data_IF_986418783084
#
_entry.id   IF_986418783084
#
_cell.length_a   1.000
_cell.length_b   1.000
_cell.length_c   1.000
_cell.angle_alpha   90.00
_cell.angle_beta   90.00
_cell.angle_gamma   90.00
#
_symmetry.space_group_name_H-M   'P 1'
#
loop_
_entity.id
_entity.type
_entity.pdbx_description
1 polymer ?
#
# COMPACT_ATOMS: atom_id res chain seq x y z
N UNK A 1 10.21 -4.45 -18.91
CA UNK A 1 10.05 -4.47 -16.85
C UNK A 1 11.90 -4.01 -16.80
N UNK A 2 12.02 -2.75 -17.50
CA UNK A 2 13.22 -2.37 -17.19
C UNK A 2 13.40 -1.19 -16.14
N UNK A 3 12.23 -0.95 -16.10
CA UNK A 3 12.23 0.42 -15.09
C UNK A 3 11.48 -0.04 -13.40
N UNK A 4 11.05 -0.97 -13.44
CA UNK A 4 10.55 -1.88 -12.51
C UNK A 4 11.82 -2.34 -11.60
N UNK A 5 12.97 -2.91 -12.43
CA UNK A 5 13.98 -2.98 -12.05
C UNK A 5 14.60 -2.36 -10.98
N UNK A 6 15.29 -1.02 -12.10
CA UNK A 6 15.93 0.00 -11.89
C UNK A 6 15.37 0.74 -10.66
N UNK A 7 14.46 0.87 -9.88
CA UNK A 7 13.31 1.83 -9.03
C UNK A 7 13.44 0.59 -8.05
N UNK A 8 13.30 -1.09 -7.93
CA UNK A 8 13.75 -1.67 -7.01
C UNK A 8 15.11 -1.75 -6.26
N UNK A 9 15.75 -1.34 -7.44
CA UNK A 9 17.91 -1.05 -7.14
C UNK A 9 17.81 0.23 -6.41
N UNK A 10 17.19 1.16 -6.37
CA UNK A 10 17.25 2.36 -6.45
C UNK A 10 16.44 2.70 -4.64
N UNK A 11 15.46 1.79 -4.51
CA UNK A 11 14.35 1.86 -3.21
C UNK A 11 15.48 0.96 -2.11
N UNK A 12 16.20 -0.16 -2.39
CA UNK A 12 16.91 -0.57 -1.83
C UNK A 12 18.10 -0.09 -1.35
N UNK A 13 18.66 0.81 -2.29
CA UNK A 13 19.94 1.35 -1.73
C UNK A 13 19.69 2.63 -1.45
N UNK A 14 18.33 3.41 -1.71
CA UNK A 14 17.81 4.56 -0.27
C UNK A 14 17.64 4.19 0.68
N UNK A 15 17.02 2.22 1.43
CA UNK A 15 16.86 2.36 2.19
C UNK A 15 17.94 1.96 3.01
N UNK A 16 18.72 1.20 2.61
CA UNK A 16 19.84 0.81 3.36
C UNK A 16 21.00 1.83 3.77
N UNK A 17 20.96 3.02 2.28
CA UNK A 17 21.81 3.93 3.00
C UNK A 17 20.95 5.09 4.16
N UNK A 18 19.37 5.18 4.12
CA UNK A 18 18.83 5.53 5.66
C UNK A 18 18.93 5.13 6.33
N UNK A 19 19.01 3.87 6.60
CA UNK A 19 19.06 2.89 8.00
C UNK A 19 20.73 2.66 8.07
N UNK A 20 21.44 3.01 7.74
CA UNK A 20 22.97 3.22 7.86
C UNK A 20 23.06 4.38 9.10
N UNK A 21 21.95 4.99 8.47
CA UNK A 21 22.35 6.55 9.54
C UNK A 21 21.64 6.71 10.76
N UNK A 22 20.79 5.22 10.91
CA UNK A 22 19.78 4.91 12.33
C UNK A 22 20.75 4.36 13.65
N UNK A 23 20.76 4.85 14.24
CA UNK A 23 21.64 3.88 15.21
C UNK A 23 20.34 2.87 15.95
N UNK A 24 20.94 1.57 15.72
CA UNK A 24 19.68 0.67 16.04
C UNK A 24 20.15 0.38 17.63
N UNK A 25 20.94 1.38 18.56
CA UNK A 25 21.28 0.40 19.76
C UNK A 25 20.44 1.15 20.95
N UNK A 26 19.32 2.45 20.27
CA UNK A 26 18.53 3.13 20.99
C UNK A 26 17.74 2.68 21.46
N UNK A 27 16.90 2.82 22.87
CA UNK A 27 16.33 1.53 23.82
C UNK A 27 15.26 1.08 22.71
N UNK A 28 14.21 2.31 22.23
CA UNK A 28 13.42 1.82 21.36
C UNK A 28 13.30 0.76 20.43
N UNK A 29 14.30 0.89 19.95
CA UNK A 29 14.83 0.16 18.50
C UNK A 29 15.19 -1.21 19.51
N UNK A 30 16.58 -1.46 20.01
CA UNK A 30 16.68 -2.38 20.56
C UNK A 30 16.11 -3.23 21.38
N UNK A 31 14.85 -2.60 21.89
CA UNK A 31 13.92 -3.68 22.78
C UNK A 31 12.69 -4.01 21.89
N UNK A 32 12.99 -3.59 20.59
CA UNK A 32 11.58 -3.44 19.37
C UNK A 32 10.02 -3.64 20.11
N UNK A 33 10.53 -1.97 20.69
CA UNK A 33 8.92 -0.88 20.94
C UNK A 33 8.52 -0.36 19.95
N UNK A 34 9.30 -0.81 18.53
CA UNK A 34 8.80 0.40 17.52
C UNK A 34 8.85 -0.37 16.41
N UNK A 35 7.87 -0.39 15.10
CA UNK A 35 8.52 -0.75 14.34
C UNK A 35 8.20 0.63 13.21
N UNK A 36 9.03 0.92 12.17
CA UNK A 36 8.59 1.96 11.67
C UNK A 36 9.11 1.40 10.05
N UNK A 37 7.74 1.43 9.31
CA UNK A 37 7.34 0.83 7.98
C UNK A 37 7.10 1.88 6.40
N UNK A 38 7.48 1.72 5.93
CA UNK A 38 7.17 2.73 4.60
C UNK A 38 5.97 2.05 3.64
N UNK A 39 5.28 3.02 3.26
CA UNK A 39 4.26 3.01 2.28
C UNK A 39 4.86 3.74 1.08
N UNK A 40 3.63 4.16 0.01
CA UNK A 40 4.24 4.71 -0.72
C UNK A 40 4.96 4.08 -1.87
N UNK A 41 5.75 4.54 -2.63
CA UNK A 41 6.44 4.06 -3.83
C UNK A 41 7.70 3.28 -3.03
N UNK A 42 8.08 3.67 -1.80
CA UNK A 42 9.50 3.08 -0.86
C UNK A 42 8.48 1.99 -0.91
N UNK A 43 7.72 1.45 -0.02
CA UNK A 43 6.90 0.44 0.45
C UNK A 43 6.70 -0.75 -0.64
N UNK A 44 6.10 0.17 -2.06
CA UNK A 44 6.07 -0.81 -3.30
C UNK A 44 7.22 -1.32 -3.76
N UNK A 45 8.55 -0.72 -3.63
CA UNK A 45 9.44 -1.08 -3.91
C UNK A 45 9.78 -0.29 -5.46
N UNK A 46 9.43 1.04 -5.71
CA UNK A 46 9.58 1.75 -6.82
C UNK A 46 9.69 2.96 -6.61
N UNK A 47 10.25 3.22 -5.77
CA UNK A 47 10.71 4.81 -5.59
C UNK A 47 11.88 5.32 -6.23
N UNK A 48 12.22 6.60 -7.22
CA UNK A 48 13.09 7.49 -7.64
C UNK A 48 13.29 8.24 -7.32
N UNK A 49 14.44 9.42 -7.11
CA UNK A 49 15.28 10.48 -6.48
C UNK A 49 14.20 11.39 -6.72
N UNK A 50 13.08 10.92 -7.36
CA UNK A 50 12.16 12.17 -7.20
C UNK A 50 10.75 12.23 -6.31
N UNK A 51 10.91 10.61 -5.61
CA UNK A 51 9.44 9.86 -4.92
C UNK A 51 10.08 10.21 -3.50
N UNK A 52 8.71 10.68 -2.55
CA UNK A 52 8.84 11.47 -1.14
C UNK A 52 9.12 10.10 -0.22
N UNK A 53 9.35 9.97 1.27
CA UNK A 53 9.15 8.75 2.07
C UNK A 53 8.30 9.02 2.39
N UNK A 54 7.26 7.97 2.66
CA UNK A 54 5.89 7.62 3.29
C UNK A 54 6.37 6.69 4.54
N UNK A 55 5.95 7.43 5.75
CA UNK A 55 6.27 6.84 6.71
C UNK A 55 5.18 6.87 7.91
N UNK A 56 5.20 5.16 8.62
CA UNK A 56 3.78 5.05 9.38
C UNK A 56 4.76 4.23 10.84
N UNK A 57 4.23 4.78 11.96
CA UNK A 57 4.49 3.88 13.21
C UNK A 57 3.64 2.82 13.92
N UNK A 58 4.39 1.71 14.31
CA UNK A 58 3.84 0.45 14.69
C UNK A 58 4.12 0.62 15.80
N UNK A 59 3.44 0.02 16.99
CA UNK A 59 3.95 -0.14 18.35
C UNK A 59 2.71 -1.10 19.45
N UNK A 60 3.96 -2.11 19.88
CA UNK A 60 2.96 -3.02 20.66
C UNK A 60 1.81 -2.06 21.48
N UNK A 61 0.47 -3.05 22.21
CA UNK A 61 0.12 -2.17 22.89
C UNK A 61 0.57 -2.12 24.03
N UNK A 62 0.06 -1.44 25.10
CA UNK A 62 0.14 -1.54 26.76
C UNK A 62 -1.01 -2.66 27.07
N UNK A 63 -0.48 -3.59 28.06
CA UNK A 63 -1.19 -4.23 28.82
C UNK A 63 -1.91 -3.49 30.23
N UNK A 64 -3.34 -3.45 30.70
CA UNK A 64 -4.12 -3.19 31.62
C UNK A 64 -3.32 -3.89 32.87
N UNK A 65 -4.41 -3.48 33.87
CA UNK A 65 -3.73 -4.86 35.17
C UNK A 65 -4.47 -6.01 35.19
N UNK A 66 -5.04 -6.73 33.97
CA UNK A 66 -5.79 -7.96 34.00
C UNK A 66 -5.08 -8.78 33.18
N UNK A 67 -4.02 -7.47 32.00
CA UNK A 67 -3.28 -8.07 30.95
C UNK A 67 -3.68 -7.99 30.01
N UNK A 68 -4.94 -7.92 29.56
CA UNK A 68 -5.11 -6.90 28.71
C UNK A 68 -5.12 -5.86 27.52
N UNK A 69 -4.92 -6.19 26.35
CA UNK A 69 -4.54 -4.76 25.64
C UNK A 69 -5.41 -3.91 25.51
N UNK A 70 -4.73 -2.35 25.53
CA UNK A 70 -5.08 -1.74 25.00
C UNK A 70 -4.86 -0.88 24.21
N UNK A 71 -5.22 0.02 23.62
CA UNK A 71 -5.39 1.00 22.72
C UNK A 71 -4.00 1.99 22.26
N UNK A 72 -4.00 2.37 23.81
CA UNK A 72 -2.56 3.17 24.27
C UNK A 72 -1.12 2.04 23.37
N UNK A 73 -0.58 2.85 23.16
CA UNK A 73 1.09 2.39 22.76
C UNK A 73 1.78 2.13 24.13
N UNK A 74 2.93 1.39 23.63
CA UNK A 74 4.06 1.17 24.68
C UNK A 74 4.77 1.78 24.83
N UNK A 75 5.29 2.66 23.35
CA UNK A 75 5.93 3.67 23.07
C UNK A 75 5.44 5.00 23.78
N UNK A 76 6.39 5.92 24.67
CA UNK A 76 6.37 6.88 25.11
C UNK A 76 5.88 7.95 23.93
N UNK A 77 5.33 9.29 24.53
CA UNK A 77 5.06 10.41 23.84
C UNK A 77 6.39 11.11 23.24
N UNK A 78 7.39 10.90 24.37
CA UNK A 78 8.83 11.12 23.91
C UNK A 78 9.67 10.45 23.40
N UNK A 79 9.58 9.09 23.29
CA UNK A 79 9.99 8.43 22.78
C UNK A 79 9.69 8.35 21.18
N UNK A 80 8.59 8.44 20.98
CA UNK A 80 7.96 8.80 19.51
C UNK A 80 8.84 10.08 18.93
N UNK A 81 8.41 10.99 19.40
CA UNK A 81 9.18 12.36 19.51
C UNK A 81 10.81 11.90 19.02
N UNK A 82 11.52 11.32 19.82
CA UNK A 82 12.74 10.72 19.23
C UNK A 82 12.85 9.93 18.08
N UNK A 83 12.11 9.03 18.11
CA UNK A 83 12.03 8.16 16.52
C UNK A 83 11.76 8.92 15.58
N UNK A 84 10.76 10.50 15.37
CA UNK A 84 10.55 11.23 14.16
C UNK A 84 11.80 11.69 14.05
N UNK A 85 12.56 12.31 15.51
CA UNK A 85 13.77 13.24 14.98
C UNK A 85 14.96 12.51 14.57
N UNK A 86 14.99 10.99 14.67
CA UNK A 86 15.84 9.97 14.16
C UNK A 86 15.85 10.12 12.80
N UNK A 87 14.84 9.47 12.69
CA UNK A 87 14.37 9.57 10.98
C UNK A 87 14.55 10.63 10.08
N UNK A 88 14.03 11.75 10.92
CA UNK A 88 14.26 13.07 10.12
C UNK A 88 16.03 13.63 10.03
N UNK A 89 16.48 13.13 11.16
CA UNK A 89 18.36 13.33 9.81
C UNK A 89 18.66 12.93 9.67
N UNK A 90 18.32 10.87 9.74
CA UNK A 90 19.16 10.17 8.78
C UNK A 90 18.17 10.50 7.42
N UNK A 91 17.22 11.26 7.01
CA UNK A 91 16.63 11.14 5.60
C UNK A 91 17.71 12.77 4.87
N UNK A 92 17.89 13.98 6.15
CA UNK A 92 18.39 14.78 6.18
C UNK A 92 20.13 14.46 5.82
N UNK A 93 21.28 13.59 6.14
CA UNK A 93 22.45 13.19 5.97
C UNK A 93 22.26 12.03 4.70
N UNK A 94 21.08 11.94 4.43
CA UNK A 94 21.10 11.49 3.01
C UNK A 94 20.83 11.92 1.97
N UNK A 95 20.79 13.57 2.36
CA UNK A 95 20.08 14.39 1.23
C UNK A 95 18.49 13.89 0.52
N UNK A 96 18.14 13.41 1.45
CA UNK A 96 16.69 13.07 1.12
C UNK A 96 15.74 14.11 1.68
N UNK A 97 14.69 14.33 0.83
CA UNK A 97 13.21 15.26 1.16
C UNK A 97 12.97 15.25 2.52
N UNK A 98 12.81 16.38 2.76
CA UNK A 98 11.83 16.05 4.09
C UNK A 98 10.58 15.34 3.81
N UNK A 99 10.41 15.12 4.74
CA UNK A 99 8.30 14.17 5.20
C UNK A 99 7.89 14.89 4.70
N UNK A 100 6.82 14.60 3.84
CA UNK A 100 5.46 15.09 2.88
C UNK A 100 4.61 16.03 4.79
N UNK A 101 3.76 16.97 4.14
CA UNK A 101 2.63 17.47 5.22
C UNK A 101 3.56 17.74 6.60
N UNK A 102 4.87 18.34 6.41
CA UNK A 102 5.55 18.25 7.70
C UNK A 102 5.65 16.77 8.54
N UNK A 103 5.19 15.52 7.96
CA UNK A 103 5.32 14.34 9.01
C UNK A 103 3.72 14.30 9.48
N UNK A 104 2.97 14.98 8.95
CA UNK A 104 1.22 14.74 9.36
C UNK A 104 1.15 13.36 8.90
N UNK A 105 1.56 12.51 8.13
CA UNK A 105 1.33 11.11 8.49
C UNK A 105 2.50 9.79 9.16
N UNK A 106 3.34 10.74 9.64
CA UNK A 106 3.95 9.85 10.33
C UNK A 106 3.85 9.35 11.96
N UNK A 107 2.54 8.95 11.84
CA UNK A 107 1.43 8.89 13.42
C UNK A 107 2.21 7.05 13.55
N UNK A 108 2.15 7.30 15.09
CA UNK A 108 1.85 5.87 15.52
C UNK A 108 0.77 5.25 15.98
N UNK A 109 0.50 3.66 15.68
CA UNK A 109 -0.65 3.20 15.97
C UNK A 109 0.03 1.59 16.67
N UNK A 110 -1.30 1.23 17.29
CA UNK A 110 -1.00 0.05 17.68
C UNK A 110 -1.68 -0.74 17.06
N UNK A 111 -2.01 -2.33 16.56
CA UNK A 111 -3.07 -3.42 16.29
C UNK A 111 -4.19 -3.28 16.70
N UNK A 112 -3.86 -3.38 18.47
CA UNK A 112 -5.38 -2.83 18.59
C UNK A 112 -6.43 -1.87 18.46
N UNK A 113 -5.81 -0.69 18.36
CA UNK A 113 -6.40 0.49 18.10
C UNK A 113 -7.26 0.32 16.51
N UNK A 114 -6.02 -0.35 15.59
CA UNK A 114 -6.03 -0.42 13.66
C UNK A 114 -7.91 -1.47 13.67
N UNK A 115 -7.76 -2.23 14.74
CA UNK A 115 -8.30 -3.41 14.96
C UNK A 115 -9.87 -2.80 15.20
N UNK A 116 -10.13 -2.28 16.57
CA UNK A 116 -11.28 -1.97 16.77
C UNK A 116 -12.02 -0.38 16.35
N UNK A 117 -10.99 0.03 15.22
CA UNK A 117 -11.44 1.05 14.17
C UNK A 117 -12.21 0.72 13.02
N UNK A 118 -11.88 -1.03 12.79
CA UNK A 118 -12.44 -1.27 11.70
C UNK A 118 -14.22 -1.23 11.21
N UNK A 119 -14.44 -0.14 10.27
CA UNK A 119 -15.71 -0.21 10.03
C UNK A 119 -16.54 0.93 10.69
N UNK A 120 -15.91 1.17 12.06
CA UNK A 120 -16.49 2.38 12.83
C UNK A 120 -16.23 3.71 12.33
N UNK A 121 -17.00 5.10 12.87
CA UNK A 121 -16.88 6.26 12.36
C UNK A 121 -15.18 7.14 12.71
N UNK A 122 -15.08 6.11 13.55
CA UNK A 122 -13.42 6.74 13.94
C UNK A 122 -12.16 6.45 13.21
N UNK A 123 -12.68 5.32 12.10
CA UNK A 123 -11.95 4.86 10.94
C UNK A 123 -11.17 5.50 10.09
N UNK A 124 -12.01 7.03 9.33
CA UNK A 124 -11.39 7.69 8.55
C UNK A 124 -10.99 9.11 9.16
N UNK A 125 -11.47 9.18 10.57
CA UNK A 125 -10.65 10.34 11.67
C UNK A 125 -9.82 10.39 11.71
N UNK A 126 -9.14 9.21 12.43
CA UNK A 126 -8.28 8.78 13.27
C UNK A 126 -6.80 8.84 12.10
N UNK A 127 -7.33 8.62 10.70
CA UNK A 127 -6.28 7.81 9.47
C UNK A 127 -6.01 6.23 9.83
N UNK A 128 -6.80 5.32 10.63
CA UNK A 128 -6.56 3.99 10.79
C UNK A 128 -7.01 3.13 9.84
N UNK A 129 -8.12 3.81 8.92
CA UNK A 129 -8.71 2.58 7.63
C UNK A 129 -7.16 2.94 6.39
N UNK A 130 -6.56 4.04 6.23
CA UNK A 130 -5.37 3.84 5.38
C UNK A 130 -4.42 3.61 6.46
N UNK A 131 -3.79 3.64 7.53
CA UNK A 131 -2.32 2.89 7.99
C UNK A 131 -2.93 1.51 7.79
N UNK A 132 -4.05 1.10 8.16
CA UNK A 132 -4.41 -0.41 8.20
C UNK A 132 -4.21 -0.91 7.32
N UNK A 133 -4.68 -0.58 6.04
CA UNK A 133 -4.85 -1.09 4.69
C UNK A 133 -3.65 -0.70 3.75
N UNK A 134 -2.87 0.29 4.27
CA UNK A 134 -1.40 0.67 3.67
C UNK A 134 -0.85 -0.71 4.15
N UNK A 135 -0.51 -1.18 5.79
CA UNK A 135 0.25 -2.20 5.99
C UNK A 135 -0.10 -3.65 5.49
N UNK A 136 -1.27 -3.77 5.56
CA UNK A 136 -1.75 -4.82 4.74
C UNK A 136 -1.60 -5.38 3.05
N UNK A 137 -1.33 -4.03 2.64
CA UNK A 137 -1.56 -4.07 0.54
C UNK A 137 -0.18 -3.56 0.62
N UNK A 138 0.82 -2.31 1.03
CA UNK A 138 2.43 -1.93 0.39
C UNK A 138 3.04 -1.90 1.35
N UNK A 139 3.30 -2.19 2.34
CA UNK A 139 4.13 -2.02 3.29
C UNK A 139 5.63 -2.48 3.21
N UNK A 140 6.36 -1.59 3.48
CA UNK A 140 7.87 -2.25 3.99
C UNK A 140 8.42 -1.87 5.18
N UNK A 141 8.60 -3.26 6.16
CA UNK A 141 9.29 -2.59 7.56
C UNK A 141 10.55 -2.30 6.84
N UNK A 142 11.00 -1.08 7.57
CA UNK A 142 12.20 -0.18 7.85
C UNK A 142 13.20 -1.26 8.82
N UNK A 143 12.55 -1.13 10.11
CA UNK A 143 12.99 -1.64 11.33
C UNK A 143 11.74 -2.57 12.64
N UNK A 144 12.21 -2.70 13.14
CA UNK A 144 10.90 -3.74 13.51
C UNK A 144 9.99 -4.63 13.21
N UNK A 145 10.77 -5.62 11.91
CA UNK A 145 10.05 -6.33 11.54
C UNK A 145 9.14 -7.39 12.36
N UNK A 146 9.66 -7.61 13.47
CA UNK A 146 8.77 -8.65 13.95
C UNK A 146 7.59 -8.11 14.56
N UNK A 147 7.52 -6.91 15.01
CA UNK A 147 6.27 -6.18 15.12
C UNK A 147 5.07 -5.99 14.20
N UNK A 148 5.63 -5.61 13.23
CA UNK A 148 5.62 -5.65 11.59
C UNK A 148 4.66 -7.10 11.16
N UNK A 149 5.32 -7.86 11.65
CA UNK A 149 4.83 -9.05 11.01
C UNK A 149 3.57 -9.87 11.62
N UNK A 150 4.13 -9.45 13.13
CA UNK A 150 2.47 -9.68 14.04
C UNK A 150 1.40 -8.73 14.09
N UNK A 151 1.75 -7.72 13.71
CA UNK A 151 0.44 -6.33 13.49
C UNK A 151 -0.36 -6.92 12.02
N UNK A 152 0.22 -7.43 11.41
CA UNK A 152 0.01 -8.22 9.89
C UNK A 152 -1.21 -9.38 10.18
N UNK A 153 -0.90 -10.24 11.46
CA UNK A 153 -1.15 -11.38 11.77
C UNK A 153 -2.57 -11.02 12.45
N UNK A 154 -2.17 -10.03 13.59
CA UNK A 154 -3.23 -9.71 14.47
C UNK A 154 -4.70 -9.09 13.67
N UNK A 155 -4.23 -8.42 12.71
CA UNK A 155 -5.51 -7.72 11.97
C UNK A 155 -5.94 -8.93 10.96
N UNK A 156 -5.38 -9.66 10.05
CA UNK A 156 -5.78 -10.77 9.41
C UNK A 156 -7.21 -11.34 10.38
N UNK A 157 -6.35 -11.77 11.30
CA UNK A 157 -7.03 -12.48 12.09
C UNK A 157 -8.69 -12.29 12.73
N UNK A 158 -8.70 -10.71 13.15
CA UNK A 158 -9.73 -9.74 12.98
C UNK A 158 -10.76 -9.86 11.44
N UNK A 159 -10.05 -9.99 10.73
CA UNK A 159 -10.72 -9.88 9.18
C UNK A 159 -10.94 -11.40 9.17
N UNK A 160 -10.65 -12.88 9.67
CA UNK A 160 -10.37 -14.26 9.64
C UNK A 160 -11.60 -14.47 10.67
N UNK A 161 -12.20 -13.70 11.35
CA UNK A 161 -13.14 -14.42 12.43
C UNK A 161 -13.93 -15.30 12.26
N UNK A 162 -14.56 -15.43 10.95
CA UNK A 162 -15.69 -16.64 10.46
C UNK A 162 -14.87 -17.92 9.66
N UNK A 163 -13.59 -17.52 9.60
CA UNK A 163 -12.66 -18.51 8.74
C UNK A 163 -13.03 -20.06 9.53
N UNK A 164 -13.03 -20.44 10.68
CA UNK A 164 -12.75 -21.64 11.17
C UNK A 164 -14.13 -22.77 10.97
N UNK A 165 -14.99 -21.94 10.94
CA UNK A 165 -17.05 -22.63 10.44
C UNK A 165 -16.82 -22.63 9.42
N UNK A 166 -16.12 -21.98 8.36
CA UNK A 166 -16.23 -21.54 7.13
C UNK A 166 -14.80 -22.41 6.02
N UNK A 167 -13.89 -23.11 6.87
CA UNK A 167 -12.70 -23.24 5.85
C UNK A 167 -12.54 -23.45 4.54
N UNK A 168 -13.28 -24.38 4.52
CA UNK A 168 -13.74 -25.11 3.17
C UNK A 168 -14.12 -24.48 1.90
N UNK A 169 -14.99 -23.00 1.64
CA UNK A 169 -15.71 -22.39 1.50
C UNK A 169 -15.25 -20.47 1.52
N UNK A 170 -14.78 -20.69 2.19
CA UNK A 170 -14.74 -19.33 2.85
C UNK A 170 -14.36 -18.28 1.68
N UNK A 171 -15.09 -17.08 1.47
CA UNK A 171 -14.73 -15.69 1.04
C UNK A 171 -14.21 -14.57 1.76
N UNK A 172 -13.16 -13.61 1.91
CA UNK A 172 -12.81 -13.13 3.09
C UNK A 172 -13.41 -11.61 2.54
N UNK A 173 -14.95 -11.17 2.51
CA UNK A 173 -15.60 -10.73 1.57
C UNK A 173 -15.72 -9.67 2.80
N UNK A 174 -15.38 -9.29 3.87
CA UNK A 174 -15.30 -8.20 4.68
C UNK A 174 -13.67 -7.47 4.45
N UNK A 175 -12.75 -8.14 4.30
CA UNK A 175 -11.52 -7.58 3.86
C UNK A 175 -11.70 -6.82 2.77
N UNK A 176 -12.12 -7.49 1.29
CA UNK A 176 -12.10 -7.40 0.02
C UNK A 176 -12.90 -6.40 0.03
N UNK A 177 -14.16 -5.91 0.70
CA UNK A 177 -15.23 -4.61 1.01
C UNK A 177 -14.34 -3.59 1.24
N UNK A 178 -13.18 -3.67 2.63
CA UNK A 178 -12.68 -2.36 2.88
C UNK A 178 -11.67 -2.29 2.01
N UNK A 179 -11.01 -3.24 1.17
CA UNK A 179 -9.82 -2.76 -0.08
C UNK A 179 -10.63 -2.02 -1.22
N UNK A 180 -11.85 -2.72 -1.57
CA UNK A 180 -12.70 -1.53 -2.51
C UNK A 180 -13.06 -0.50 -1.73
N UNK A 181 -13.24 -0.42 -0.58
CA UNK A 181 -13.80 0.65 0.28
C UNK A 181 -12.01 1.81 0.10
N UNK A 182 -11.21 1.38 0.21
CA UNK A 182 -9.77 1.99 0.43
C UNK A 182 -9.85 2.41 -1.43
N UNK A 183 -9.98 1.70 -2.22
CA UNK A 183 -9.91 2.50 -3.43
C UNK A 183 -10.87 3.68 -3.91
N UNK A 184 -12.16 3.34 -3.68
CA UNK A 184 -13.32 4.61 -3.71
C UNK A 184 -13.05 5.47 -2.68
N UNK A 185 -11.90 5.44 -1.36
CA UNK A 185 -11.93 6.50 -1.01
C UNK A 185 -10.92 7.26 -1.26
N UNK A 186 -9.94 6.73 -1.98
CA UNK A 186 -8.44 7.45 -2.60
C UNK A 186 -9.12 8.33 -4.11
N UNK A 187 -10.22 7.20 -4.57
CA UNK A 187 -10.88 8.72 -5.76
C UNK A 187 -11.68 9.41 -5.35
N UNK A 188 -12.66 9.66 -4.46
CA UNK A 188 -12.93 10.67 -3.36
C UNK A 188 -12.54 11.68 -2.97
N UNK A 189 -11.31 11.12 -2.16
CA UNK A 189 -10.21 12.22 -1.50
C UNK A 189 -9.33 13.24 -2.83
N UNK A 190 -9.18 12.29 -4.12
CA UNK A 190 -8.87 13.11 -5.09
C UNK A 190 -9.51 14.43 -5.66
N UNK A 191 -10.57 13.85 -5.38
CA UNK A 191 -11.58 15.25 -6.29
C UNK A 191 -11.76 16.18 -5.02
N UNK A 192 -11.97 15.85 -3.60
CA UNK A 192 -12.11 16.41 -2.63
C UNK A 192 -11.01 17.33 -2.56
N UNK A 193 -9.59 16.76 -2.50
CA UNK A 193 -8.50 17.70 -2.38
C UNK A 193 -8.02 18.90 -3.96
N UNK A 194 -8.42 18.12 -5.09
CA UNK A 194 -8.43 18.84 -6.07
C UNK A 194 -9.22 19.99 -6.73
N UNK A 195 -11.03 19.75 -6.16
CA UNK A 195 -11.94 20.70 -6.57
C UNK A 195 -11.45 22.21 -6.82
N UNK A 196 -10.78 22.52 -5.94
CA UNK A 196 -10.50 24.38 -5.96
C UNK A 196 -9.40 24.29 -6.79
N UNK A 197 -8.19 23.12 -6.96
CA UNK A 197 -7.62 23.53 -8.18
C UNK A 197 -7.84 24.20 -9.39
N UNK A 198 -7.72 25.63 -10.08
CA UNK A 198 -8.40 26.04 -10.88
C UNK A 198 -7.12 26.58 -11.74
N UNK A 199 -7.23 27.63 -12.87
CA UNK A 199 -6.17 28.29 -13.79
C UNK A 199 -5.36 27.06 -14.47
N UNK A 200 -3.73 27.22 -13.85
CA UNK A 200 -2.59 26.61 -14.50
C UNK A 200 -2.70 25.40 -13.19
N UNK A 201 -3.26 25.51 -12.10
CA UNK A 201 -3.08 24.23 -10.73
C UNK A 201 -3.71 22.95 -11.29
N UNK A 202 -4.95 23.18 -12.51
CA UNK A 202 -5.44 22.42 -13.09
C UNK A 202 -4.11 21.23 -13.93
N UNK A 203 -3.24 21.27 -14.11
CA UNK A 203 -2.22 20.34 -14.37
C UNK A 203 -1.63 20.04 -13.33
N UNK A 204 -1.95 20.30 -12.30
CA UNK A 204 -1.26 19.44 -11.03
C UNK A 204 -2.12 18.18 -10.63
N UNK A 205 -3.97 18.60 -10.91
CA UNK A 205 -4.92 17.81 -10.88
C UNK A 205 -4.59 16.37 -11.66
N UNK A 206 -3.87 16.73 -13.10
CA UNK A 206 -4.11 15.76 -14.01
C UNK A 206 -2.57 15.30 -13.44
N UNK A 207 -1.72 15.10 -13.11
CA UNK A 207 -0.54 14.38 -12.39
C UNK A 207 -1.27 13.68 -11.23
N UNK A 208 -1.79 14.35 -10.82
CA UNK A 208 -2.24 13.40 -9.24
C UNK A 208 -3.56 12.21 -10.17
N UNK A 209 -3.93 13.03 -10.75
CA UNK A 209 -5.10 11.70 -11.58
C UNK A 209 -4.08 10.32 -12.33
N UNK A 210 -3.05 10.74 -12.85
CA UNK A 210 -2.13 9.62 -13.42
C UNK A 210 -1.73 8.90 -12.33
N UNK A 211 -0.77 9.29 -11.21
CA UNK A 211 -0.40 8.52 -9.94
C UNK A 211 -1.44 8.01 -9.35
N UNK A 212 -2.87 8.54 -9.04
CA UNK A 212 -3.99 7.74 -8.82
C UNK A 212 -4.58 6.63 -9.26
N UNK A 213 -4.49 7.03 -10.86
CA UNK A 213 -5.23 5.68 -11.55
C UNK A 213 -4.24 4.49 -11.69
N UNK A 214 -2.74 4.77 -11.53
CA UNK A 214 -1.60 3.64 -11.78
C UNK A 214 -1.23 3.12 -9.92
N UNK A 215 -0.77 3.60 -9.41
CA UNK A 215 -0.01 3.47 -7.37
C UNK A 215 -1.28 3.01 -7.24
N UNK A 216 -2.38 3.80 -7.12
CA UNK A 216 -3.55 3.16 -6.18
C UNK A 216 -4.05 2.31 -6.37
N UNK A 217 -4.39 2.15 -8.09
CA UNK A 217 -5.24 0.95 -8.48
C UNK A 217 -4.55 -0.36 -8.27
N UNK A 218 -3.07 -0.16 -8.70
CA UNK A 218 -2.11 -1.60 -8.42
C UNK A 218 -2.32 -1.93 -7.27
N UNK A 219 -2.23 -1.04 -6.01
CA UNK A 219 -1.81 -1.45 -4.75
C UNK A 219 -3.34 -1.95 -4.60
N UNK A 220 -4.55 -1.42 -4.88
CA UNK A 220 -5.53 -2.24 -4.48
C UNK A 220 -6.38 -3.98 -5.23
N UNK A 221 -6.08 -3.50 -6.51
CA UNK A 221 -6.49 -4.43 -7.54
C UNK A 221 -5.74 -5.69 -7.87
N UNK A 222 -4.05 -5.64 -7.53
CA UNK A 222 -3.07 -6.35 -7.22
C UNK A 222 -3.68 -7.62 -6.17
N UNK A 223 -4.18 -7.45 -4.75
CA UNK A 223 -4.71 -7.65 -3.75
C UNK A 223 -6.11 -8.42 -4.46
N UNK A 224 -7.35 -7.94 -4.77
CA UNK A 224 -8.02 -8.19 -5.13
C UNK A 224 -8.28 -9.66 -5.98
N UNK A 225 -7.51 -9.34 -7.13
CA UNK A 225 -6.66 -10.46 -8.31
C UNK A 225 -6.22 -11.59 -7.54
N UNK A 226 -5.52 -11.01 -6.20
CA UNK A 226 -4.80 -12.31 -5.49
C UNK A 226 -5.80 -13.41 -5.06
N UNK A 227 -6.66 -12.76 -4.27
CA UNK A 227 -7.25 -13.18 -3.07
C UNK A 227 -8.74 -14.11 -3.92
N UNK A 228 -9.00 -13.42 -5.11
CA UNK A 228 -10.05 -14.14 -6.35
C UNK A 228 -8.90 -15.05 -6.98
N UNK A 229 -8.45 -15.22 -7.27
CA UNK A 229 -7.32 -16.17 -7.87
C UNK A 229 -7.26 -17.62 -6.45
N UNK A 230 -6.81 -16.81 -5.81
CA UNK A 230 -6.57 -18.30 -4.25
C UNK A 230 -8.05 -18.52 -4.28
N UNK A 231 -8.96 -18.32 -4.00
CA UNK A 231 -10.53 -18.29 -4.31
C UNK A 231 -10.73 -19.85 -5.35
N UNK A 232 -10.27 -18.90 -6.99
CA UNK A 232 -11.01 -19.74 -7.66
C UNK A 232 -10.35 -20.94 -7.91
N UNK A 233 -8.78 -21.03 -7.53
CA UNK A 233 -8.32 -22.28 -7.51
C UNK A 233 -8.33 -23.41 -6.23
N UNK A 234 -8.62 -22.79 -5.25
CA UNK A 234 -8.72 -23.84 -4.14
C UNK A 234 -10.33 -23.72 -3.48
N UNK A 235 -11.18 -22.78 -3.91
CA UNK A 235 -12.45 -22.86 -3.44
C UNK A 235 -12.89 -22.10 -1.58
N UNK A 236 -11.68 -21.29 -1.03
CA UNK A 236 -11.50 -21.13 -0.14
C UNK A 236 -10.30 -19.88 -0.06
N UNK A 237 -9.92 -18.95 0.75
CA UNK A 237 -9.02 -18.20 1.43
C UNK A 237 -8.48 -18.29 2.39
N UNK A 238 -7.31 -19.21 2.98
CA UNK A 238 -6.77 -19.37 3.96
C UNK A 238 -6.42 -18.14 4.61
N UNK A 239 -6.31 -18.12 5.85
CA UNK A 239 -5.56 -16.37 6.78
C UNK A 239 -3.91 -16.52 6.17
N UNK A 240 -3.38 -17.81 5.87
CA UNK A 240 -1.63 -17.94 5.41
C UNK A 240 -1.92 -17.65 4.22
N UNK A 241 -2.41 -18.12 3.13
CA UNK A 241 -2.84 -17.10 1.60
C UNK A 241 -2.76 -15.85 1.94
N UNK A 242 -3.78 -15.10 2.62
CA UNK A 242 -4.08 -13.91 2.92
C UNK A 242 -2.26 -12.97 3.21
N UNK A 243 -1.67 -13.76 4.68
CA UNK A 243 -0.80 -13.45 5.14
C UNK A 243 0.47 -12.92 3.81
N UNK A 244 0.51 -14.32 2.96
CA UNK A 244 1.80 -14.20 2.00
C UNK A 244 1.55 -13.28 1.13
N UNK A 245 -0.15 -12.64 1.29
CA UNK A 245 -0.49 -11.63 -0.24
C UNK A 245 0.13 -10.37 0.30
N UNK A 246 0.23 -10.08 2.01
CA UNK A 246 0.51 -9.18 2.42
C UNK A 246 2.00 -8.44 2.43
N UNK A 247 2.64 -10.11 2.57
CA UNK A 247 4.25 -10.22 2.59
C UNK A 247 4.90 -9.95 0.81
N UNK A 248 3.90 -9.69 -0.32
CA UNK A 248 4.41 -9.53 -0.86
C UNK A 248 4.06 -8.32 -1.66
N UNK A 249 4.91 -7.02 -2.40
CA UNK A 249 4.67 -5.53 -3.19
C UNK A 249 3.63 -6.08 -4.04
N UNK A 250 2.67 -5.03 -4.20
CA UNK A 250 1.47 -5.33 -5.62
C UNK A 250 2.45 -5.86 -7.00
N UNK A 251 3.32 -5.63 -7.00
CA UNK A 251 3.82 -6.22 -8.66
C UNK A 251 3.91 -7.92 -8.02
N UNK A 252 5.10 -7.85 -7.17
CA UNK A 252 5.08 -9.41 -6.45
C UNK A 252 3.82 -9.99 -6.87
N UNK A 253 3.43 -9.65 -5.94
CA UNK A 253 1.75 -10.16 -6.44
C UNK A 253 1.36 -10.97 -7.57
N UNK A 254 1.44 -9.96 -8.65
CA UNK A 254 1.19 -10.26 -9.95
C UNK A 254 1.91 -11.15 -10.71
N UNK A 255 3.31 -11.00 -10.45
CA UNK A 255 4.36 -11.56 -10.76
C UNK A 255 3.94 -13.53 -10.17
N UNK A 256 3.37 -13.45 -9.18
CA UNK A 256 3.09 -14.96 -8.59
C UNK A 256 2.08 -15.74 -9.21
N UNK A 257 1.18 -14.64 -9.44
CA UNK A 257 0.01 -15.16 -10.13
C UNK A 257 0.26 -16.10 -11.39
N UNK A 258 0.75 -14.63 -12.52
CA UNK A 258 1.33 -15.37 -13.34
C UNK A 258 2.72 -16.32 -13.62
N UNK A 259 3.38 -16.27 -12.70
CA UNK A 259 4.10 -17.27 -13.00
C UNK A 259 3.61 -18.61 -12.29
N UNK A 260 2.41 -19.21 -11.39
CA UNK A 260 1.72 -19.90 -11.09
C UNK A 260 0.08 -19.98 -11.77
N UNK A 261 -0.28 -19.55 -12.51
CA UNK A 261 -1.54 -20.04 -13.27
C UNK A 261 -0.79 -20.53 -14.58
N UNK A 262 -1.95 -21.55 -14.81
CA UNK A 262 -1.95 -22.24 -15.94
C UNK A 262 -2.79 -21.32 -17.11
N UNK A 263 -3.39 -20.63 -16.90
CA UNK A 263 -4.73 -19.71 -17.51
C UNK A 263 -3.68 -18.68 -18.69
N UNK A 264 -3.12 -19.27 -19.98
CA UNK A 264 -2.60 -18.49 -21.22
C UNK A 264 -2.89 -16.98 -21.21
N UNK A 265 -4.15 -16.67 -20.76
CA UNK A 265 -4.78 -15.27 -21.63
C UNK A 265 -5.06 -14.23 -19.72
N UNK A 266 -5.09 -15.20 -18.76
CA UNK A 266 -4.37 -14.30 -17.39
C UNK A 266 -3.24 -14.00 -17.72
N UNK A 267 -2.07 -15.06 -17.94
CA UNK A 267 -0.71 -14.65 -17.68
C UNK A 267 -0.52 -13.53 -19.00
N UNK A 268 -1.05 -13.30 -20.10
CA UNK A 268 -0.87 -12.12 -20.99
C UNK A 268 -1.53 -10.62 -20.53
N UNK A 269 -2.53 -10.62 -19.46
CA UNK A 269 -3.22 -10.05 -19.37
C UNK A 269 -2.21 -9.11 -17.84
N UNK A 270 -1.91 -10.33 -17.08
CA UNK A 270 -0.79 -9.91 -15.98
C UNK A 270 0.44 -8.78 -17.19
N UNK A 271 0.68 -9.59 -17.85
CA UNK A 271 2.26 -8.65 -18.74
C UNK A 271 1.74 -7.60 -19.53
N UNK A 272 0.36 -7.86 -19.64
CA UNK A 272 0.11 -6.54 -20.14
C UNK A 272 -0.10 -5.38 -19.37
N UNK A 273 -0.43 -5.30 -17.79
CA UNK A 273 -0.96 -4.63 -16.78
C UNK A 273 0.75 -4.14 -16.78
N UNK A 274 1.63 -5.45 -15.92
CA UNK A 274 3.13 -4.81 -15.46
C UNK A 274 3.96 -4.00 -16.52
N UNK A 275 3.96 -4.10 -17.83
CA UNK A 275 4.63 -3.23 -18.98
C UNK A 275 3.97 -1.86 -18.96
N UNK A 276 2.29 -1.44 -18.80
CA UNK A 276 2.50 -0.32 -18.60
C UNK A 276 2.36 0.26 -17.49
N UNK A 277 2.70 -0.23 -16.31
CA UNK A 277 3.11 -0.26 -15.40
C UNK A 277 4.59 0.32 -15.35
N UNK A 278 5.78 -0.27 -15.98
CA UNK A 278 6.77 -0.30 -15.98
C UNK A 278 6.94 1.08 -17.20
N UNK A 279 6.09 1.81 -18.10
CA UNK A 279 5.98 2.48 -18.92
C UNK A 279 5.38 3.89 -18.34
N UNK A 280 4.73 3.69 -17.15
CA UNK A 280 4.30 4.98 -16.19
C UNK A 280 5.21 5.37 -15.65
N UNK A 281 5.93 4.14 -14.72
CA UNK A 281 6.85 4.30 -13.79
C UNK A 281 8.43 5.56 -14.52
N UNK A 282 8.62 5.07 -15.77
CA UNK A 282 9.49 5.74 -16.71
C UNK A 282 9.10 7.54 -17.21
N UNK A 283 7.74 7.33 -17.40
CA UNK A 283 6.81 8.76 -17.98
C UNK A 283 7.13 9.89 -16.60
N UNK A 284 6.91 8.69 -15.42
CA UNK A 284 6.63 9.42 -13.64
C UNK A 284 8.34 9.88 -13.65
N UNK A 285 9.73 9.13 -14.00
CA UNK A 285 10.58 9.62 -13.72
C UNK A 285 11.23 10.77 -14.08
N UNK A 286 10.33 11.97 -13.20
CA UNK A 286 11.02 13.06 -13.07
C UNK A 286 10.45 13.86 -11.75
N UNK A 287 10.71 15.46 -11.84
CA UNK A 287 10.61 16.32 -10.90
C UNK A 287 8.71 16.55 -10.84
N UNK A 288 7.85 16.75 -9.99
CA UNK A 288 6.71 16.78 -10.36
C UNK A 288 6.19 17.97 -11.19
N UNK A 289 7.17 19.54 -11.06
CA UNK A 289 7.21 20.47 -12.06
C UNK A 289 7.00 19.93 -13.59
N UNK A 290 8.71 19.13 -13.58
CA UNK A 290 8.99 18.48 -14.88
C UNK A 290 7.42 17.87 -15.83
N UNK A 291 7.34 17.40 -14.62
CA UNK A 291 5.39 16.55 -15.00
C UNK A 291 4.52 17.10 -15.72
N UNK A 292 4.23 18.16 -14.60
CA UNK A 292 3.29 19.04 -14.85
C UNK A 292 3.51 19.96 -15.57
N UNK A 293 4.68 20.23 -16.03
CA UNK A 293 5.08 20.79 -17.54
C UNK A 293 4.39 19.79 -19.08
N UNK A 294 5.13 18.27 -18.83
CA UNK A 294 4.95 17.44 -19.44
C UNK A 294 3.10 17.54 -20.04
N UNK A 295 2.50 17.58 -19.03
CA UNK A 295 0.68 17.33 -19.07
C UNK A 295 0.07 18.86 -19.45
N UNK A 296 0.40 19.68 -19.51
CA UNK A 296 0.46 20.65 -20.29
C UNK A 296 0.07 20.93 -21.86
N UNK A 297 0.99 19.87 -22.34
CA UNK A 297 0.77 19.01 -23.82
C UNK A 297 -0.84 18.40 -24.13
N UNK A 298 -1.49 18.90 -24.82
CA UNK A 298 -2.99 18.46 -24.93
C UNK A 298 -2.27 16.80 -25.54
N UNK A 299 -1.85 16.58 -26.22
CA UNK A 299 -1.29 15.42 -26.78
C UNK A 299 -0.90 14.07 -26.01
N UNK A 300 0.42 14.56 -24.95
CA UNK A 300 0.71 14.36 -24.00
C UNK A 300 -0.03 13.79 -22.90
N UNK A 301 -1.08 14.56 -22.62
CA UNK A 301 -2.41 14.14 -21.81
C UNK A 301 -3.25 13.14 -22.14
N UNK A 302 -3.62 13.41 -23.03
CA UNK A 302 -5.01 12.80 -24.13
C UNK A 302 -3.71 11.31 -23.67
N UNK A 303 -2.96 10.88 -24.54
CA UNK A 303 -2.02 9.64 -24.52
C UNK A 303 -1.83 8.95 -22.88
N UNK A 304 -1.69 9.56 -22.30
CA UNK A 304 -1.39 9.41 -20.81
C UNK A 304 -2.44 9.02 -20.34
N UNK A 305 -3.76 9.52 -20.45
CA UNK A 305 -5.30 9.40 -20.00
C UNK A 305 -5.92 8.19 -20.40
N UNK A 306 -5.50 8.08 -21.84
CA UNK A 306 -6.05 6.52 -22.96
C UNK A 306 -5.01 5.45 -22.19
N UNK A 307 -3.72 5.31 -21.97
CA UNK A 307 -3.21 4.76 -21.19
C UNK A 307 -3.44 3.87 -20.12
N UNK A 308 -3.74 5.35 -19.02
CA UNK A 308 -4.68 4.52 -17.77
C UNK A 308 -5.56 4.04 -17.66
N UNK A 309 -6.73 4.47 -18.53
CA UNK A 309 -7.69 3.83 -18.86
C UNK A 309 -7.80 1.90 -19.50
N UNK A 310 -6.60 1.72 -20.02
CA UNK A 310 -6.08 0.70 -20.84
C UNK A 310 -5.54 -0.39 -19.97
N UNK A 311 -4.85 0.69 -19.07
CA UNK A 311 -4.49 0.07 -17.46
C UNK A 311 -4.88 -0.68 -16.68
N UNK A 312 -6.32 0.41 -16.08
CA UNK A 312 -7.15 -0.07 -15.27
C UNK A 312 -8.33 -1.00 -16.28
N UNK A 313 -8.53 -1.18 -17.37
CA UNK A 313 -9.28 -2.59 -18.51
C UNK A 313 -8.56 -3.33 -18.39
N UNK A 314 -6.92 -3.21 -17.91
CA UNK A 314 -6.43 -4.92 -17.95
C UNK A 314 -6.77 -5.30 -16.37
N UNK A 315 -6.57 -4.76 -15.32
CA UNK A 315 -7.20 -5.55 -14.29
C UNK A 315 -8.42 -6.15 -14.22
N UNK A 316 -9.54 -5.19 -14.83
CA UNK A 316 -11.28 -5.73 -15.32
C UNK A 316 -10.96 -7.32 -15.86
N UNK A 317 -10.19 -7.20 -17.44
CA UNK A 317 -9.84 -8.03 -17.91
C UNK A 317 -9.71 -9.59 -17.23
N UNK A 318 -8.31 -9.18 -16.53
CA UNK A 318 -7.85 -10.43 -15.16
C UNK A 318 -8.77 -11.02 -14.34
N UNK A 319 -9.86 -9.86 -13.88
CA UNK A 319 -10.57 -10.35 -12.66
C UNK A 319 -11.92 -10.87 -13.04
N UNK A 320 -12.52 -10.55 -14.82
CA UNK A 320 -12.97 -11.68 -15.20
C UNK A 320 -12.72 -12.96 -15.73
N UNK A 321 -11.52 -13.59 -15.83
CA UNK A 321 -11.18 -14.66 -16.86
C UNK A 321 -10.70 -15.66 -15.48
N UNK A 322 -10.77 -14.59 -14.19
CA UNK A 322 -10.28 -15.47 -12.69
C UNK A 322 -11.56 -15.57 -12.16
N UNK A 323 -12.61 -14.59 -12.40
CA UNK A 323 -13.58 -14.87 -11.83
C UNK A 323 -14.85 -15.72 -12.30
N UNK A 324 -14.80 -15.59 -13.68
CA UNK A 324 -15.69 -16.63 -14.37
C UNK A 324 -17.09 -16.72 -13.56
N UNK A 325 -17.65 -15.80 -13.17
CA UNK A 325 -19.08 -15.71 -12.72
C UNK A 325 -19.28 -16.49 -11.14
N UNK A 326 -17.73 -16.98 -10.80
CA UNK A 326 -18.07 -17.47 -9.02
C UNK A 326 -18.50 -16.42 -8.46
N UNK A 327 -18.99 -17.04 -6.93
CA UNK A 327 -19.66 -15.88 -5.68
C UNK A 327 -18.59 -15.39 -5.21
N UNK A 328 -17.13 -15.16 -5.68
CA UNK A 328 -16.20 -14.79 -5.06
C UNK A 328 -16.13 -13.16 -6.00
N UNK A 329 -15.99 -13.38 -7.04
CA UNK A 329 -16.74 -12.39 -8.54
C UNK A 329 -17.28 -11.45 -8.82
N UNK A 330 -18.42 -11.95 -8.16
CA UNK A 330 -20.25 -11.48 -8.13
C UNK A 330 -20.12 -10.41 -6.66
N UNK A 331 -19.24 -11.04 -5.56
CA UNK A 331 -19.59 -10.49 -4.63
C UNK A 331 -18.51 -8.65 -4.87
N UNK A 332 -16.88 -9.07 -5.73
CA UNK A 332 -16.59 -7.43 -5.78
C UNK A 332 -17.00 -6.82 -6.91
N UNK A 333 -18.02 -7.12 -7.93
CA UNK A 333 -18.90 -6.56 -8.88
C UNK A 333 -19.92 -5.57 -8.10
N UNK A 334 -20.77 -6.10 -7.32
CA UNK A 334 -22.23 -6.04 -6.78
C UNK A 334 -21.51 -5.46 -5.50
#
# INVERSE_FOLDING_TARGET
MEEISRRREHTNRTVEALLANIDPTKPYFANEKVCVYATGSTGRGEASEFSDLDLIMLTPSKLDSEGKELTASELTKLDEICVKADFIKALRSCGLKDLDGHGKYFENFTAKALIQAIGSPNDDVTGAFTARLLLLLESRPLIGSRIHTSAIDDILSAYWTDFPPHSDHFIPAYFTNDVLRLWRTFCVNYEARTRSLTGDDKFKKRVKNLKLKYSRMLTCYSAVLYLLNEFSVRGTVTPEAANAMCMQTPIERLQSISSATQIGVLRQHISDILERYDGFLQTSNCSDDELVSHMRKSDTFEKQRIAAYEFGHGFYKALDVVGNDNDFHRLIVV
#
